data_IF_388554121816
#
_entry.id   IF_388554121816
#
_cell.length_a   1.000
_cell.length_b   1.000
_cell.length_c   1.000
_cell.angle_alpha   90.00
_cell.angle_beta   90.00
_cell.angle_gamma   90.00
#
_symmetry.space_group_name_H-M   'P 1'
#
loop_
_entity.id
_entity.type
_entity.pdbx_description
1 polymer ?
#
# COMPACT_ATOMS: atom_id res chain seq x y z
N UNK A 1 9.94 8.89 7.52
CA UNK A 1 8.56 9.74 7.26
C UNK A 1 7.88 8.29 6.93
N UNK A 2 6.45 8.66 8.34
CA UNK A 2 5.26 7.63 8.43
C UNK A 2 4.35 8.04 7.57
N UNK A 3 3.70 7.69 6.41
CA UNK A 3 2.48 7.58 6.26
C UNK A 3 1.24 6.99 6.13
N UNK A 4 0.05 7.38 6.03
CA UNK A 4 -1.02 7.10 6.15
C UNK A 4 -2.04 7.15 4.87
N UNK A 5 -2.11 5.60 4.78
CA UNK A 5 -3.45 5.52 3.74
C UNK A 5 -4.60 4.90 4.10
N UNK A 6 -6.00 5.22 3.73
CA UNK A 6 -7.26 4.05 4.56
C UNK A 6 -8.01 4.70 2.92
N UNK A 7 -8.81 3.01 2.46
CA UNK A 7 -10.10 3.25 1.93
C UNK A 7 -11.12 2.60 2.74
N UNK A 8 -12.15 3.16 1.96
CA UNK A 8 -13.42 2.50 2.52
C UNK A 8 -13.97 1.70 2.38
N UNK A 9 -14.23 0.37 2.92
CA UNK A 9 -15.20 -0.95 2.62
C UNK A 9 -16.35 -0.86 1.52
N UNK A 10 -16.59 -1.57 0.57
CA UNK A 10 -17.86 -1.32 -0.32
C UNK A 10 -17.78 -2.51 -0.82
N UNK A 11 -19.59 -2.73 -1.12
CA UNK A 11 -19.66 -3.62 -2.18
C UNK A 11 -19.01 -3.72 -3.41
N UNK A 12 -19.31 -4.49 -4.44
CA UNK A 12 -18.95 -4.46 -5.82
C UNK A 12 -17.47 -4.34 -6.15
N UNK A 13 -16.76 -4.12 -5.54
CA UNK A 13 -15.06 -4.12 -5.43
C UNK A 13 -14.39 -5.26 -4.97
N UNK A 14 -13.02 -5.34 -5.35
CA UNK A 14 -12.12 -6.02 -5.35
C UNK A 14 -11.36 -5.69 -4.22
N UNK A 15 -10.93 -6.91 -2.85
CA UNK A 15 -10.46 -6.36 -1.65
C UNK A 15 -8.43 -6.70 -2.13
N UNK A 16 -7.81 -5.46 -2.57
CA UNK A 16 -6.76 -6.15 -3.11
C UNK A 16 -5.58 -5.34 -1.93
N UNK A 17 -5.05 -5.91 -1.58
CA UNK A 17 -3.57 -5.52 -0.82
C UNK A 17 -2.63 -6.29 -1.24
N UNK A 18 -1.24 -5.40 -0.97
CA UNK A 18 0.20 -5.50 -1.79
C UNK A 18 0.11 -6.99 -2.60
N UNK A 19 -0.64 -6.17 -4.24
CA UNK A 19 -1.22 -6.85 -5.15
C UNK A 19 -1.55 -8.16 -4.73
N UNK A 20 -2.42 -8.77 -3.18
CA UNK A 20 -3.04 -10.14 -3.39
C UNK A 20 -4.52 -9.75 -3.45
N UNK A 21 -5.27 -10.48 -4.15
CA UNK A 21 -6.54 -10.22 -3.98
C UNK A 21 -7.07 -11.46 -2.61
N UNK A 22 -7.80 -10.60 -1.70
CA UNK A 22 -8.06 -11.41 -0.40
C UNK A 22 -10.11 -11.44 -0.48
N UNK A 23 -10.19 -12.51 0.17
CA UNK A 23 -11.96 -12.68 0.51
C UNK A 23 -12.17 -11.95 1.89
N UNK A 24 -12.96 -10.93 1.74
CA UNK A 24 -13.61 -10.64 2.92
C UNK A 24 -15.15 -11.06 2.84
N UNK A 25 -15.13 -11.84 4.02
CA UNK A 25 -16.98 -12.41 3.90
C UNK A 25 -17.81 -11.80 3.80
N UNK A 26 -18.16 -10.61 3.97
CA UNK A 26 -19.18 -10.14 3.39
C UNK A 26 -19.28 -9.38 1.70
N UNK A 27 -18.13 -9.74 1.18
CA UNK A 27 -17.77 -9.71 -0.30
C UNK A 27 -17.62 -7.70 -0.69
N UNK A 28 -17.36 -7.79 0.77
CA UNK A 28 -16.44 -6.20 0.38
C UNK A 28 -14.94 -5.87 0.22
N UNK A 29 -15.12 -4.43 -0.79
CA UNK A 29 -13.57 -4.72 -1.44
C UNK A 29 -13.40 -3.19 -1.06
N UNK A 30 -11.88 -2.79 -1.47
CA UNK A 30 -11.72 -1.16 -1.13
C UNK A 30 -12.13 -0.50 -2.03
N UNK A 31 -12.42 0.78 -1.83
CA UNK A 31 -13.05 1.87 -2.83
C UNK A 31 -12.13 2.63 -2.84
N UNK A 32 -11.56 3.00 -4.22
CA UNK A 32 -11.03 3.75 -4.85
C UNK A 32 -10.67 4.60 -6.22
N UNK A 33 -9.78 5.19 -6.94
CA UNK A 33 -9.62 5.36 -8.37
C UNK A 33 -8.69 4.45 -8.95
N UNK A 34 -7.91 3.76 -8.32
CA UNK A 34 -6.96 2.51 -8.74
C UNK A 34 -7.78 1.36 -7.83
N UNK A 35 -7.00 0.27 -7.87
CA UNK A 35 -7.54 -0.98 -7.40
C UNK A 35 -7.29 -0.33 -5.98
N UNK A 36 -7.14 0.29 -5.45
CA UNK A 36 -6.78 0.67 -3.97
C UNK A 36 -6.26 0.00 -3.03
N UNK A 37 -5.14 -0.70 -3.34
CA UNK A 37 -4.36 -1.66 -2.62
C UNK A 37 -3.25 -0.46 -1.63
N UNK A 38 -4.40 -0.30 -0.34
CA UNK A 38 -3.90 0.29 1.00
C UNK A 38 -2.32 0.07 1.41
N UNK A 39 -1.80 -1.13 0.94
CA UNK A 39 -0.25 -1.19 1.67
C UNK A 39 0.66 -0.36 0.39
N UNK A 40 0.41 -0.94 -0.58
CA UNK A 40 0.94 -0.31 -2.21
C UNK A 40 0.91 1.31 -2.19
N UNK A 41 0.23 2.12 -1.87
CA UNK A 41 -0.06 3.62 -1.48
C UNK A 41 0.46 3.63 -0.71
N UNK A 42 0.62 3.39 0.73
CA UNK A 42 1.45 4.02 1.96
C UNK A 42 2.47 3.76 1.61
N UNK A 43 3.44 2.69 0.71
CA UNK A 43 4.77 2.66 0.61
C UNK A 43 5.10 3.98 -0.37
N UNK A 44 3.93 3.96 -1.23
CA UNK A 44 4.64 5.02 -2.23
C UNK A 44 4.53 6.86 -1.71
N UNK A 45 4.04 6.80 -1.28
CA UNK A 45 3.49 7.93 -0.22
C UNK A 45 4.66 8.33 0.70
N UNK A 46 5.33 7.01 1.22
CA UNK A 46 6.37 7.04 2.05
C UNK A 46 7.83 7.02 1.42
N UNK A 47 7.80 6.43 0.06
CA UNK A 47 8.71 6.84 -0.57
C UNK A 47 9.27 8.09 -1.10
N UNK A 48 7.93 8.81 -1.83
CA UNK A 48 8.07 10.30 -2.34
C UNK A 48 7.97 11.00 -1.23
N UNK A 49 7.24 10.93 0.20
CA UNK A 49 7.73 11.60 1.53
C UNK A 49 8.98 11.70 1.84
N UNK A 50 9.73 10.58 2.18
CA UNK A 50 10.94 10.82 2.67
C UNK A 50 11.96 11.51 1.50
N UNK A 51 12.02 11.45 0.45
CA UNK A 51 12.85 12.80 -0.47
C UNK A 51 11.52 14.05 -0.96
N UNK A 52 10.48 14.63 -0.51
CA UNK A 52 9.62 15.46 -0.43
C UNK A 52 9.31 16.03 -1.63
N UNK A 53 9.12 15.06 -2.64
CA UNK A 53 8.35 14.47 -3.34
C UNK A 53 6.74 15.06 -3.76
N UNK A 54 6.22 15.45 -3.17
CA UNK A 54 5.11 15.10 -2.48
C UNK A 54 4.08 14.18 -2.17
N UNK A 55 2.79 13.81 -2.96
CA UNK A 55 2.49 12.09 -2.90
C UNK A 55 1.87 11.50 -4.32
N UNK A 56 1.02 10.55 -4.00
CA UNK A 56 0.97 9.36 -5.30
C UNK A 56 -0.49 10.36 -6.14
N UNK A 57 -1.12 11.31 -4.83
CA UNK A 57 -2.10 12.06 -6.00
C UNK A 57 -1.18 13.15 -7.21
N UNK A 58 -0.17 13.74 -6.70
CA UNK A 58 0.46 14.27 -7.96
C UNK A 58 0.84 13.89 -8.85
N UNK A 59 1.40 12.37 -8.89
CA UNK A 59 1.95 11.97 -10.01
C UNK A 59 0.96 10.77 -10.61
N UNK A 60 -0.20 10.43 -9.98
CA UNK A 60 -1.84 9.77 -10.26
C UNK A 60 -2.53 10.14 -10.46
N UNK A 61 -2.90 11.66 -10.38
CA UNK A 61 -4.39 11.92 -10.05
C UNK A 61 -5.64 11.22 -10.72
N UNK A 62 -6.66 11.53 -9.61
CA UNK A 62 -8.11 10.51 -9.84
C UNK A 62 -8.90 11.49 -10.90
N UNK A 63 -8.26 12.89 -11.27
CA UNK A 63 -8.67 13.56 -12.61
C UNK A 63 -8.83 12.98 -13.72
N UNK A 64 -7.33 12.14 -13.95
CA UNK A 64 -6.73 11.40 -15.04
C UNK A 64 -7.48 10.21 -15.54
N UNK A 65 -8.14 9.57 -16.65
CA UNK A 65 -9.13 8.58 -16.60
C UNK A 65 -7.65 7.21 -16.92
N UNK A 66 -6.40 7.59 -17.32
CA UNK A 66 -5.36 6.71 -17.14
C UNK A 66 -5.42 5.95 -16.31
N UNK A 67 -5.59 6.14 -15.37
CA UNK A 67 -5.09 5.46 -14.07
C UNK A 67 -6.87 5.36 -13.16
N UNK A 68 -7.49 5.20 -13.73
CA UNK A 68 -8.93 4.14 -13.29
C UNK A 68 -8.32 2.39 -13.67
N UNK A 69 -8.41 2.20 -12.44
CA UNK A 69 -8.34 0.57 -11.76
C UNK A 69 -7.01 0.47 -12.26
N UNK A 70 -6.24 1.10 -12.87
CA UNK A 70 -5.05 1.10 -12.00
C UNK A 70 -3.88 0.17 -11.27
N UNK A 71 -3.33 -0.85 -11.78
CA UNK A 71 -2.04 -1.84 -10.75
C UNK A 71 -1.70 -0.85 -9.58
N UNK A 72 -2.23 -1.22 -8.57
CA UNK A 72 -1.24 -0.04 -7.70
C UNK A 72 0.57 -0.54 -7.59
N UNK A 73 0.43 -1.85 -8.02
CA UNK A 73 2.17 -2.61 -8.10
C UNK A 73 2.78 -1.75 -9.03
N UNK A 74 1.82 -1.87 -9.94
CA UNK A 74 2.31 -0.95 -11.42
C UNK A 74 3.00 0.40 -11.20
N UNK A 75 1.80 1.32 -10.16
CA UNK A 75 1.92 2.75 -10.46
C UNK A 75 3.43 2.93 -9.17
N UNK A 76 3.19 1.49 -8.03
CA UNK A 76 4.56 1.27 -7.32
C UNK A 76 5.88 0.99 -7.69
N UNK A 77 6.03 0.76 -9.04
CA UNK A 77 7.19 0.62 -10.14
C UNK A 77 7.84 1.92 -10.48
N UNK A 78 6.81 2.46 -10.97
CA UNK A 78 7.30 4.05 -11.31
C UNK A 78 7.78 4.69 -10.49
N UNK A 79 7.28 4.70 -9.03
CA UNK A 79 7.41 5.90 -8.02
C UNK A 79 9.40 5.13 -7.91
N UNK A 80 9.39 4.11 -7.73
CA UNK A 80 10.99 3.32 -7.42
C UNK A 80 11.82 4.03 -8.47
N UNK A 81 11.54 3.75 -9.82
CA UNK A 81 11.74 4.24 -11.09
C UNK A 81 12.37 5.48 -10.76
N UNK A 82 11.41 6.81 -10.23
CA UNK A 82 12.06 7.91 -9.96
C UNK A 82 12.49 7.82 -9.09
N UNK A 83 12.72 7.55 -7.94
CA UNK A 83 13.52 7.14 -6.51
C UNK A 83 15.50 7.02 -7.28
N UNK A 84 14.81 5.80 -8.19
CA UNK A 84 16.60 5.69 -8.12
C UNK A 84 17.40 6.40 -9.86
N UNK A 85 16.16 7.61 -10.35
CA UNK A 85 16.68 8.45 -11.20
C UNK A 85 17.56 9.29 -10.24
N UNK A 86 17.57 9.42 -8.87
CA UNK A 86 18.16 10.67 -7.89
C UNK A 86 19.32 10.40 -7.73
N UNK A 87 19.28 8.55 -7.81
CA UNK A 87 20.33 8.05 -7.02
C UNK A 87 20.12 7.11 -5.83
N UNK A 88 18.76 7.38 -4.77
CA UNK A 88 18.26 6.77 -4.15
C UNK A 88 17.96 5.08 -3.78
N UNK A 89 18.30 4.53 -3.19
CA UNK A 89 18.10 3.34 -2.97
C UNK A 89 16.98 2.91 -1.58
N UNK A 90 16.44 1.46 -1.41
CA UNK A 90 15.17 1.14 -0.45
C UNK A 90 16.53 0.61 0.78
N UNK A 91 16.61 0.76 2.07
CA UNK A 91 17.20 0.01 3.09
C UNK A 91 16.42 -0.84 3.64
N UNK A 92 15.22 0.10 3.98
CA UNK A 92 14.19 -1.33 4.23
C UNK A 92 12.53 -0.45 4.51
N UNK A 93 11.49 -1.12 4.49
CA UNK A 93 9.95 -0.95 4.35
C UNK A 93 10.12 -1.74 5.46
N UNK A 94 8.78 -1.02 6.33
CA UNK A 94 8.20 -1.25 7.69
C UNK A 94 6.85 -0.52 7.28
N UNK A 95 5.82 -1.69 7.57
CA UNK A 95 4.30 -1.22 7.37
C UNK A 95 3.23 -2.02 7.90
N UNK A 96 2.59 -1.44 8.83
CA UNK A 96 1.25 -1.95 9.66
C UNK A 96 -0.09 -1.69 9.19
N UNK A 97 -1.01 -3.13 8.79
CA UNK A 97 -2.37 -3.00 7.89
C UNK A 97 -3.12 -2.69 9.24
N UNK A 98 -4.36 -2.01 9.38
CA UNK A 98 -5.35 -2.28 10.44
C UNK A 98 -6.19 -2.33 10.04
N UNK A 99 -7.18 -3.74 10.28
CA UNK A 99 -8.26 -3.97 9.67
C UNK A 99 -8.58 -5.15 10.75
N UNK A 100 -10.26 -5.13 10.80
CA UNK A 100 -10.59 -6.09 12.02
C UNK A 100 -10.91 -7.24 10.48
N UNK A 101 -11.54 -7.38 9.89
CA UNK A 101 -11.86 -8.59 8.79
C UNK A 101 -10.67 -7.72 7.13
N UNK A 102 -10.59 -8.95 6.37
CA UNK A 102 -10.35 -10.19 7.06
C UNK A 102 -8.98 -10.59 7.37
N UNK A 103 -8.61 -11.54 7.91
CA UNK A 103 -7.17 -11.97 8.60
C UNK A 103 -6.19 -12.35 7.42
N UNK A 104 -5.42 -10.86 7.70
CA UNK A 104 -4.16 -10.54 6.97
C UNK A 104 -2.84 -11.53 7.03
N UNK A 105 -2.78 -12.14 7.95
CA UNK A 105 -1.49 -12.59 8.15
C UNK A 105 -1.12 -13.78 7.82
N UNK A 106 -2.23 -14.27 6.83
CA UNK A 106 -2.13 -15.91 6.16
C UNK A 106 -1.49 -15.59 4.66
N UNK A 107 -1.96 -14.45 4.37
CA UNK A 107 -1.27 -13.08 3.06
C UNK A 107 0.06 -12.61 2.83
N UNK A 108 0.77 -12.22 4.02
CA UNK A 108 1.96 -11.17 4.16
C UNK A 108 3.14 -11.71 3.31
N UNK A 109 3.12 -13.13 3.34
CA UNK A 109 3.91 -13.73 2.92
C UNK A 109 4.48 -13.79 1.16
N UNK A 110 3.17 -13.70 0.57
CA UNK A 110 2.97 -13.47 -0.75
C UNK A 110 2.47 -11.93 -1.16
N UNK A 111 2.39 -10.99 -0.16
CA UNK A 111 2.46 -9.51 -0.58
C UNK A 111 3.79 -9.19 -0.35
N UNK A 112 4.59 -9.83 0.95
CA UNK A 112 6.30 -9.33 0.30
C UNK A 112 7.01 -9.69 -0.74
N UNK A 113 6.41 -10.84 -1.11
CA UNK A 113 6.89 -11.51 -2.37
C UNK A 113 6.83 -10.58 -3.86
N UNK A 114 5.56 -10.05 -3.86
CA UNK A 114 5.36 -8.91 -4.76
C UNK A 114 5.71 -7.64 -5.03
N UNK A 115 5.67 -7.31 -3.50
CA UNK A 115 6.37 -6.32 -3.39
C UNK A 115 8.06 -6.45 -3.39
N UNK A 116 8.54 -7.15 -3.30
CA UNK A 116 10.01 -7.14 -2.98
C UNK A 116 10.45 -7.57 -4.95
N UNK A 117 9.83 -8.06 -5.48
CA UNK A 117 9.88 -8.43 -7.06
C UNK A 117 9.56 -6.83 -7.53
N UNK A 118 8.77 -6.13 -7.61
CA UNK A 118 8.54 -5.05 -8.39
C UNK A 118 9.33 -4.13 -7.52
N UNK A 119 9.94 -3.92 -6.50
CA UNK A 119 10.79 -3.05 -6.12
C UNK A 119 12.46 -3.57 -6.27
N UNK A 120 12.04 -4.51 -6.75
CA UNK A 120 14.18 -5.34 -6.82
C UNK A 120 14.39 -5.25 -5.69
N UNK A 121 14.48 -5.80 -4.49
CA UNK A 121 14.55 -5.45 -3.35
C UNK A 121 14.87 -7.39 -2.38
N UNK A 122 15.74 -7.37 -1.66
CA UNK A 122 15.12 -8.80 -0.79
C UNK A 122 13.82 -8.74 0.22
N UNK A 123 13.22 -9.56 0.20
CA UNK A 123 12.45 -9.49 0.98
C UNK A 123 12.53 -9.47 2.76
N UNK A 124 13.49 -9.89 2.81
CA UNK A 124 13.97 -9.62 4.58
C UNK A 124 14.03 -8.03 4.83
N UNK A 125 14.05 -7.07 3.71
CA UNK A 125 14.07 -5.72 4.07
C UNK A 125 12.62 -5.45 3.83
N UNK A 126 11.52 -5.90 4.09
CA UNK A 126 10.11 -5.62 3.70
C UNK A 126 9.27 -6.40 4.99
N UNK A 127 9.11 -4.97 6.29
CA UNK A 127 8.07 -5.29 7.48
C UNK A 127 6.91 -5.23 7.02
N UNK A 128 5.50 -6.59 6.92
CA UNK A 128 4.26 -6.21 7.14
C UNK A 128 3.53 -6.89 8.12
N UNK A 129 2.90 -5.60 9.04
CA UNK A 129 2.19 -6.40 10.56
C UNK A 129 0.53 -5.87 10.17
N UNK A 130 0.19 -6.65 10.62
CA UNK A 130 -1.50 -7.00 10.85
C UNK A 130 -1.74 -6.37 12.18
N UNK A 131 -2.68 -5.73 12.57
CA UNK A 131 -3.22 -5.74 13.34
C UNK A 131 -5.29 -5.48 13.59
N UNK A 132 -6.06 -5.60 14.51
CA UNK A 132 -7.00 -4.99 14.57
C UNK A 132 -7.08 -3.83 15.48
N UNK A 133 -8.09 -2.87 15.45
CA UNK A 133 -8.10 -1.99 16.33
C UNK A 133 -9.04 -2.07 17.19
N UNK A 134 -9.30 -3.08 17.47
CA UNK A 134 -10.23 -3.49 19.01
C UNK A 134 -11.25 -3.12 18.94
N UNK A 135 -12.20 -2.66 17.95
CA UNK A 135 -13.34 -2.51 17.33
C UNK A 135 -13.57 -0.76 17.74
N UNK A 136 -12.21 -0.46 18.20
CA UNK A 136 -12.18 1.40 17.84
C UNK A 136 -12.35 1.95 16.98
N UNK A 137 -13.04 3.20 16.87
CA UNK A 137 -12.51 4.20 15.38
C UNK A 137 -13.27 3.45 14.25
N UNK A 138 -12.96 3.73 12.80
CA UNK A 138 -13.91 3.49 11.99
C UNK A 138 -13.51 2.25 11.26
N UNK A 139 -11.94 1.81 11.10
CA UNK A 139 -11.40 0.36 11.13
C UNK A 139 -11.70 -0.24 12.40
N UNK A 140 -12.36 -0.28 12.99
CA UNK A 140 -12.61 -1.16 14.21
C UNK A 140 -14.24 -1.51 14.25
N UNK A 141 -15.26 -0.56 13.20
CA UNK A 141 -16.66 -0.76 12.77
C UNK A 141 -16.50 -1.06 11.77
N UNK A 142 -15.25 -1.71 10.40
CA UNK A 142 -15.27 -2.44 9.49
C UNK A 142 -15.38 -1.22 8.69
N UNK A 143 -15.55 -0.12 8.62
CA UNK A 143 -15.85 1.18 7.40
C UNK A 143 -14.25 1.36 6.17
N UNK A 144 -13.37 1.08 7.00
CA UNK A 144 -12.72 0.58 5.73
C UNK A 144 -11.16 -0.07 6.76
N UNK A 145 -10.04 0.29 5.72
CA UNK A 145 -9.02 -0.81 5.93
C UNK A 145 -7.99 0.84 5.92
N UNK A 146 -6.97 0.66 6.95
CA UNK A 146 -5.83 1.60 6.63
C UNK A 146 -4.51 0.95 6.83
N UNK A 147 -3.50 1.57 6.20
CA UNK A 147 -1.97 1.38 6.48
C UNK A 147 -1.09 2.27 6.60
N UNK A 148 -0.25 2.22 7.46
CA UNK A 148 0.85 2.94 7.53
C UNK A 148 2.41 2.30 7.51
N UNK A 149 2.89 3.13 6.36
CA UNK A 149 4.13 2.45 5.78
C UNK A 149 5.53 3.79 6.91
N UNK A 150 6.45 3.34 7.30
CA UNK A 150 7.79 3.60 6.94
C UNK A 150 8.98 3.23 6.14
N UNK A 151 9.54 4.52 5.38
CA UNK A 151 10.97 3.71 4.55
C UNK A 151 11.97 4.46 5.21
N UNK A 152 13.48 3.62 4.86
CA UNK A 152 14.59 4.00 5.46
C UNK A 152 15.26 3.94 3.71
N UNK A 153 15.85 5.31 3.14
CA UNK A 153 16.91 5.15 2.21
C UNK A 153 17.89 5.69 2.21
N UNK A 154 18.58 5.46 1.64
CA UNK A 154 20.08 5.35 1.45
C UNK A 154 20.72 5.98 0.28
N UNK A 155 21.37 7.10 0.11
CA UNK A 155 21.90 7.68 -1.50
C UNK A 155 23.16 7.06 -1.72
N UNK A 156 23.07 6.07 -3.18
CA UNK A 156 24.89 5.79 -3.74
C UNK A 156 25.19 6.85 -4.11
#
# INVERSE_FOLDING_TARGET
>A
MCIRDSHRLVEDRDLIIGGVKLHHPENLGLDGHSDADVLSHSIMDALLGALSLGDIGKYFPPSDEKWKNADSLFLLSKVIDLIRQDGWEINNIDSVLVAERPKIMPHIKLMKKNISEILNIDENLIGIKATTNEKLGPEGREEGISCHSVVLLEKK
#
